data_IF_874729355254
#
_entry.id   IF_874729355254
#
_cell.length_a   1.000
_cell.length_b   1.000
_cell.length_c   1.000
_cell.angle_alpha   90.00
_cell.angle_beta   90.00
_cell.angle_gamma   90.00
#
_symmetry.space_group_name_H-M   'P 1'
#
loop_
_entity.id
_entity.type
_entity.pdbx_description
1 polymer ?
#
# COMPACT_ATOMS: atom_id res chain seq x y z
N UNK A 1 3.95 -15.53 27.91
CA UNK A 1 2.73 -16.10 27.89
C UNK A 1 1.80 -14.82 27.06
N UNK A 2 1.84 -13.76 27.20
CA UNK A 2 1.11 -12.39 26.57
C UNK A 2 1.82 -12.77 24.98
N UNK A 3 3.27 -12.79 24.24
CA UNK A 3 3.66 -12.76 23.27
C UNK A 3 3.45 -13.77 22.64
N UNK A 4 3.00 -14.93 23.27
CA UNK A 4 2.65 -16.26 22.54
C UNK A 4 1.43 -15.84 22.45
N UNK A 5 0.73 -15.28 22.87
CA UNK A 5 -0.70 -14.77 22.64
C UNK A 5 -0.84 -14.11 20.96
N UNK A 6 0.00 -12.67 21.53
CA UNK A 6 0.13 -12.19 20.59
C UNK A 6 0.36 -12.39 19.30
N UNK A 7 1.38 -13.01 19.05
CA UNK A 7 1.67 -13.98 17.52
C UNK A 7 0.63 -14.95 17.23
N UNK A 8 -0.33 -15.64 18.33
CA UNK A 8 -1.18 -16.47 18.05
C UNK A 8 -2.54 -15.47 16.86
N UNK A 9 -2.71 -14.41 17.85
CA UNK A 9 -3.84 -13.47 17.42
C UNK A 9 -3.07 -13.16 15.93
N UNK A 10 -2.02 -12.77 15.43
CA UNK A 10 -1.18 -12.22 13.89
C UNK A 10 -1.53 -13.51 12.90
N UNK A 11 -0.98 -14.67 13.63
CA UNK A 11 -1.42 -15.80 12.59
C UNK A 11 -2.98 -15.87 12.66
N UNK A 12 -3.75 -16.02 13.39
CA UNK A 12 -5.17 -16.14 13.37
C UNK A 12 -5.70 -14.69 12.31
N UNK A 13 -5.12 -13.49 12.52
CA UNK A 13 -5.57 -12.35 11.68
C UNK A 13 -4.99 -12.47 10.46
N UNK A 14 -4.22 -13.28 9.88
CA UNK A 14 -3.10 -13.35 8.57
C UNK A 14 -4.40 -14.41 7.91
N UNK A 15 -4.53 -15.81 8.66
CA UNK A 15 -5.20 -16.33 7.82
C UNK A 15 -6.63 -16.18 7.51
N UNK A 16 -7.91 -15.21 8.92
CA UNK A 16 -8.69 -14.57 8.06
C UNK A 16 -9.08 -13.51 7.20
N UNK A 17 -7.60 -12.85 7.04
CA UNK A 17 -7.80 -11.87 6.19
C UNK A 17 -7.34 -12.31 4.98
N UNK A 18 -6.59 -13.36 4.53
CA UNK A 18 -6.03 -13.29 3.69
C UNK A 18 -6.64 -14.92 2.66
N UNK A 19 -7.87 -13.83 1.83
CA UNK A 19 -8.21 -15.18 1.02
C UNK A 19 -7.68 -15.20 -0.77
N UNK A 20 -8.16 -14.16 -1.68
CA UNK A 20 -7.90 -13.96 -2.47
C UNK A 20 -7.04 -12.69 -2.53
N UNK A 21 -7.71 -12.03 -1.76
CA UNK A 21 -7.17 -10.29 -1.79
C UNK A 21 -6.63 -10.01 -0.12
N UNK A 22 -5.78 -9.43 -0.07
CA UNK A 22 -6.01 -8.93 1.73
C UNK A 22 -6.69 -7.84 1.86
N UNK A 23 -8.07 -9.08 2.55
CA UNK A 23 -9.32 -8.45 3.25
C UNK A 23 -8.87 -7.14 4.22
N UNK A 24 -9.43 -6.09 4.45
CA UNK A 24 -9.16 -5.31 5.74
C UNK A 24 -9.77 -5.76 7.00
N UNK A 25 -11.20 -6.16 6.84
CA UNK A 25 -12.37 -6.17 8.04
C UNK A 25 -13.12 -7.70 7.70
N UNK A 26 -12.59 -8.93 7.43
CA UNK A 26 -13.39 -10.32 6.85
C UNK A 26 -14.69 -10.60 7.50
N UNK A 27 -14.80 -9.34 8.90
CA UNK A 27 -16.08 -10.33 10.00
C UNK A 27 -16.95 -8.87 9.82
N UNK A 28 -17.08 -8.22 9.35
CA UNK A 28 -18.18 -7.30 8.92
C UNK A 28 -18.73 -6.67 7.06
N UNK A 29 -19.48 -5.95 7.28
CA UNK A 29 -19.60 -5.34 5.65
C UNK A 29 -18.39 -4.35 4.92
N UNK A 30 -18.03 -4.72 4.59
CA UNK A 30 -16.81 -3.66 3.95
C UNK A 30 -16.15 -5.04 3.28
N UNK A 31 -14.93 -6.04 3.35
CA UNK A 31 -14.76 -6.83 2.79
C UNK A 31 -13.51 -6.53 1.61
N UNK A 32 -12.92 -5.70 2.02
CA UNK A 32 -12.01 -4.65 0.66
C UNK A 32 -10.40 -4.69 1.02
N UNK A 33 -9.85 -5.16 -0.36
CA UNK A 33 -8.54 -4.92 -0.67
C UNK A 33 -7.99 -3.29 -0.09
N UNK A 34 -8.20 -3.12 1.21
CA UNK A 34 -7.31 -1.92 1.50
C UNK A 34 -6.17 -1.63 1.25
N UNK A 35 -5.30 -0.90 0.30
CA UNK A 35 -3.89 -0.39 -0.30
C UNK A 35 -3.13 -0.12 0.71
N UNK A 36 -3.37 1.12 1.96
CA UNK A 36 -2.68 1.03 3.29
C UNK A 36 -3.08 -0.05 3.96
N UNK A 37 -3.79 -0.99 4.53
CA UNK A 37 -3.57 -2.12 5.56
C UNK A 37 -2.76 -2.98 4.91
N UNK A 38 -2.87 -3.38 3.23
CA UNK A 38 -2.45 -4.38 2.89
C UNK A 38 -0.56 -4.07 3.14
N UNK A 39 -0.19 -2.75 2.91
CA UNK A 39 1.73 -2.86 2.51
C UNK A 39 1.74 -2.19 3.96
N UNK A 40 1.32 -1.81 5.09
CA UNK A 40 1.31 -2.04 6.46
C UNK A 40 1.94 -3.71 6.86
N UNK A 41 0.63 -4.10 6.55
CA UNK A 41 0.92 -6.08 7.46
C UNK A 41 1.70 -6.44 6.27
N UNK A 42 1.85 -6.25 4.86
CA UNK A 42 3.16 -7.00 4.16
C UNK A 42 4.15 -7.87 5.01
N UNK A 43 5.11 -6.90 5.48
CA UNK A 43 6.18 -7.31 6.18
C UNK A 43 5.92 -8.07 7.23
N UNK A 44 4.85 -7.85 7.95
CA UNK A 44 4.59 -9.15 9.19
C UNK A 44 3.87 -10.48 8.67
N UNK A 45 3.14 -10.51 7.57
CA UNK A 45 2.50 -11.80 6.50
C UNK A 45 3.84 -12.47 6.41
N UNK A 46 4.75 -12.06 5.51
CA UNK A 46 6.26 -12.72 5.08
C UNK A 46 6.89 -13.51 6.47
N UNK A 47 6.40 -13.14 7.77
CA UNK A 47 7.48 -13.11 8.65
C UNK A 47 6.75 -14.59 9.26
N UNK A 48 5.71 -14.98 8.87
CA UNK A 48 4.34 -15.61 9.35
C UNK A 48 3.93 -16.91 8.62
N UNK A 49 4.33 -16.79 7.29
CA UNK A 49 3.79 -17.82 6.15
C UNK A 49 4.84 -17.38 4.70
N UNK A 50 4.83 -18.52 3.77
CA UNK A 50 4.93 -18.11 2.64
C UNK A 50 3.76 -17.23 1.98
N UNK A 51 3.89 -16.08 1.39
CA UNK A 51 2.82 -15.60 1.50
C UNK A 51 3.85 -14.79 -0.29
N UNK A 52 4.70 -15.31 -1.00
CA UNK A 52 5.41 -14.63 -2.35
C UNK A 52 3.98 -14.58 -2.86
N UNK A 53 3.37 -16.18 -3.95
CA UNK A 53 2.47 -16.11 -4.37
C UNK A 53 1.21 -14.97 -4.26
N UNK A 54 0.36 -15.11 -3.12
CA UNK A 54 -0.66 -14.32 -2.38
C UNK A 54 -0.07 -12.94 -3.14
N UNK A 55 1.05 -12.73 -2.44
CA UNK A 55 1.46 -10.91 -3.14
C UNK A 55 1.67 -10.88 -4.54
N UNK A 56 2.53 -11.54 -5.17
CA UNK A 56 2.40 -11.49 -6.34
C UNK A 56 1.44 -11.56 -7.43
N UNK A 57 0.23 -12.37 -6.98
CA UNK A 57 -0.96 -12.15 -7.75
C UNK A 57 -1.90 -11.53 -6.98
N UNK A 58 -1.85 -10.53 -6.25
CA UNK A 58 -2.39 -9.15 -5.56
C UNK A 58 -2.06 -7.93 -6.54
N UNK A 59 -0.69 -8.02 -6.42
CA UNK A 59 0.46 -7.09 -7.02
C UNK A 59 -0.54 -6.75 -8.62
N UNK A 60 -0.26 -7.87 -9.17
CA UNK A 60 -1.11 -8.15 -10.67
C UNK A 60 -2.33 -7.49 -10.70
N UNK A 61 -3.30 -8.03 -9.79
CA UNK A 61 -4.52 -7.13 -9.81
C UNK A 61 -4.29 -5.22 -9.23
N UNK A 62 -3.54 -5.21 -8.30
CA UNK A 62 -3.02 -3.79 -8.33
C UNK A 62 -2.60 -2.83 -9.52
N UNK A 63 -1.85 -3.23 -10.18
CA UNK A 63 -1.21 -2.98 -11.93
C UNK A 63 -2.10 -2.65 -13.19
N UNK A 64 -3.20 -3.90 -12.83
CA UNK A 64 -4.65 -4.07 -13.64
C UNK A 64 -5.79 -3.27 -13.67
N UNK A 65 -5.62 -2.68 -11.81
CA UNK A 65 -6.50 -1.39 -11.43
C UNK A 65 -5.78 0.10 -11.57
N UNK A 66 -4.45 -0.24 -12.03
CA UNK A 66 -4.38 1.06 -12.23
C UNK A 66 -4.69 2.21 -13.06
N UNK A 67 -4.92 3.52 -12.83
CA UNK A 67 -6.21 4.30 -13.66
C UNK A 67 -5.06 4.55 -14.80
N UNK A 68 -5.45 4.89 -16.03
CA UNK A 68 -4.81 5.72 -17.20
C UNK A 68 -3.83 6.32 -16.90
N UNK A 69 -4.10 7.75 -16.03
CA UNK A 69 -3.30 8.49 -15.69
C UNK A 69 -2.28 8.14 -14.69
N UNK A 70 -1.98 7.00 -14.35
CA UNK A 70 -1.36 6.25 -13.00
C UNK A 70 -1.70 6.30 -11.67
N UNK A 71 -2.69 6.69 -11.49
CA UNK A 71 -3.55 6.83 -10.00
C UNK A 71 -3.23 5.21 -9.69
N UNK A 72 -3.43 4.58 -8.25
CA UNK A 72 -3.69 3.78 -7.47
C UNK A 72 -5.01 3.52 -6.83
N UNK A 73 -6.14 3.21 -7.27
CA UNK A 73 -7.02 3.11 -5.52
C UNK A 73 -7.04 2.83 -4.71
N UNK A 74 -7.52 3.29 -4.24
CA UNK A 74 -8.11 3.25 -2.39
C UNK A 74 -7.90 1.96 -2.37
N UNK A 75 -8.49 0.87 -2.86
CA UNK A 75 -9.03 -0.78 -2.27
C UNK A 75 -8.56 -1.17 -3.81
N UNK A 76 -8.44 -2.32 -4.19
CA UNK A 76 -8.16 -3.62 -5.13
C UNK A 76 -8.38 -4.59 -4.90
N UNK A 77 -9.35 -5.07 -5.63
CA UNK A 77 -10.01 -4.31 -7.31
C UNK A 77 -10.76 -3.19 -6.80
N UNK A 78 -10.86 -2.49 -7.68
CA UNK A 78 -11.48 -1.36 -7.60
C UNK A 78 -12.84 -0.98 -7.33
N UNK A 79 -13.92 -1.57 -6.34
CA UNK A 79 -14.71 -1.72 -6.46
C UNK A 79 -15.54 -0.60 -5.67
N UNK A 80 -15.39 0.47 -5.63
CA UNK A 80 -15.68 1.34 -5.26
C UNK A 80 -16.40 2.68 -6.41
N UNK A 81 -15.25 2.62 -7.52
CA UNK A 81 -15.65 3.43 -8.31
C UNK A 81 -15.45 4.88 -8.58
N UNK A 82 -14.79 5.08 -7.50
CA UNK A 82 -14.82 6.66 -7.28
C UNK A 82 -13.79 7.58 -8.26
N UNK A 83 -12.80 6.62 -8.87
CA UNK A 83 -11.60 7.53 -9.37
C UNK A 83 -11.00 8.02 -8.75
N UNK A 84 -10.43 7.61 -7.17
CA UNK A 84 -10.31 8.24 -6.15
C UNK A 84 -8.76 7.88 -5.82
N UNK A 85 -7.88 8.59 -5.20
CA UNK A 85 -6.18 8.15 -5.07
C UNK A 85 -5.88 8.81 -3.54
N UNK A 86 -4.79 8.29 -2.87
CA UNK A 86 -4.51 8.65 -1.84
C UNK A 86 -3.44 8.77 -1.57
N UNK A 87 -2.57 9.36 -0.88
CA UNK A 87 -1.04 9.20 -0.32
C UNK A 87 -1.24 8.12 0.86
N UNK A 88 0.01 7.42 1.09
CA UNK A 88 -0.58 6.27 2.08
C UNK A 88 -1.09 5.03 1.45
N UNK A 89 -1.99 5.06 0.32
CA UNK A 89 -2.85 4.22 -0.21
C UNK A 89 -2.39 3.47 -1.08
N UNK A 90 -2.21 4.45 -2.35
CA UNK A 90 -1.21 3.93 -3.48
C UNK A 90 0.07 3.27 -3.95
N UNK A 91 0.45 4.40 -2.59
CA UNK A 91 2.04 3.75 -2.57
C UNK A 91 2.17 2.21 -2.22
N UNK A 92 0.91 1.45 -1.76
CA UNK A 92 1.42 0.22 -1.75
C UNK A 92 2.36 -0.18 -3.37
N UNK A 93 1.88 0.06 -4.15
CA UNK A 93 2.51 -0.41 -4.93
C UNK A 93 3.79 -0.12 -5.44
N UNK A 94 4.32 0.73 -4.86
CA UNK A 94 5.73 0.66 -4.92
C UNK A 94 6.62 -0.26 -3.63
N UNK A 95 5.85 -0.24 -2.60
CA UNK A 95 6.03 -0.59 -1.16
C UNK A 95 6.23 -2.15 -0.96
N UNK A 96 5.01 -2.93 -1.69
CA UNK A 96 5.15 -4.07 -1.41
C UNK A 96 6.29 -4.83 -1.99
N UNK A 97 5.90 -4.46 -3.67
CA UNK A 97 6.68 -5.54 -4.62
C UNK A 97 8.40 -5.04 -3.73
N UNK A 98 8.81 -3.93 -3.29
CA UNK A 98 10.24 -3.84 -2.49
C UNK A 98 10.33 -4.64 -1.38
N UNK A 99 9.39 -4.48 -0.90
CA UNK A 99 9.28 -5.31 0.68
C UNK A 99 9.82 -6.99 0.35
N UNK A 100 8.84 -7.54 -0.44
CA UNK A 100 9.08 -9.09 -1.11
C UNK A 100 9.94 -8.90 -1.57
N UNK A 101 10.24 -8.07 -2.71
CA UNK A 101 11.73 -8.72 -2.79
C UNK A 101 13.07 -8.71 -1.53
N UNK A 102 13.10 -7.69 -0.67
CA UNK A 102 14.21 -7.77 0.19
C UNK A 102 13.99 -8.90 0.89
N UNK A 103 12.69 -9.83 1.45
CA UNK A 103 12.58 -10.55 1.69
C UNK A 103 12.63 -12.04 1.03
N UNK A 104 12.75 -11.90 -0.01
CA UNK A 104 12.82 -13.27 -1.39
C UNK A 104 14.25 -13.14 -2.29
N UNK A 105 14.64 -12.13 -2.44
CA UNK A 105 15.28 -11.39 -3.43
C UNK A 105 15.32 -12.20 -4.98
N UNK A 106 13.83 -12.16 -4.86
CA UNK A 106 13.18 -12.51 -6.05
C UNK A 106 13.14 -11.07 -6.85
N UNK A 107 14.14 -10.70 -8.19
CA UNK A 107 13.83 -10.01 -9.13
C UNK A 107 12.65 -9.66 -9.46
N UNK A 108 11.99 -10.70 -9.88
CA UNK A 108 11.07 -11.00 -10.77
C UNK A 108 9.57 -10.12 -10.19
N UNK A 109 9.80 -9.89 -8.79
CA UNK A 109 8.01 -8.98 -8.40
C UNK A 109 8.34 -7.99 -8.42
N UNK A 110 9.95 -7.30 -8.82
CA UNK A 110 9.88 -5.68 -9.08
C UNK A 110 10.06 -6.13 -10.88
N UNK A 111 10.59 -6.52 -11.74
CA UNK A 111 10.39 -6.79 -12.79
C UNK A 111 8.96 -6.70 -13.81
N UNK A 112 7.98 -7.22 -13.18
CA UNK A 112 6.49 -7.28 -13.19
C UNK A 112 5.66 -6.22 -12.61
N UNK A 113 6.17 -5.25 -11.52
CA UNK A 113 5.68 -4.35 -11.07
C UNK A 113 6.43 -2.68 -11.55
N UNK A 114 7.79 -2.98 -12.01
CA UNK A 114 7.97 -1.34 -12.24
C UNK A 114 7.23 -0.14 -12.97
N UNK A 115 6.26 -1.24 -14.28
CA UNK A 115 5.70 0.24 -14.88
C UNK A 115 4.57 0.88 -13.92
N UNK A 116 3.66 -0.02 -13.09
CA UNK A 116 2.75 0.50 -12.25
C UNK A 116 3.56 1.46 -11.09
N UNK A 117 5.09 0.67 -10.80
CA UNK A 117 6.03 1.89 -10.03
C UNK A 117 5.87 3.30 -10.42
N UNK A 118 6.26 3.08 -12.01
CA UNK A 118 6.92 4.64 -12.42
C UNK A 118 5.34 5.13 -13.00
N UNK A 119 4.51 4.80 -13.21
CA UNK A 119 3.21 5.43 -13.14
C UNK A 119 2.62 6.24 -12.07
N UNK A 120 2.53 5.61 -11.27
CA UNK A 120 2.49 6.15 -9.42
C UNK A 120 2.94 7.56 -9.55
N UNK A 121 4.44 7.11 -9.67
CA UNK A 121 5.37 8.48 -9.26
C UNK A 121 5.10 9.54 -10.25
N UNK A 122 5.31 9.14 -11.52
CA UNK A 122 4.64 10.12 -12.17
C UNK A 122 3.23 11.01 -12.32
N UNK A 123 1.93 9.78 -11.67
CA UNK A 123 1.16 10.55 -11.36
C UNK A 123 0.89 11.31 -10.17
N UNK A 124 2.12 11.17 -8.64
CA UNK A 124 2.44 12.20 -8.24
C UNK A 124 2.68 13.46 -8.39
N UNK A 125 3.95 13.22 -9.38
CA UNK A 125 4.50 14.56 -9.94
C UNK A 125 3.78 15.22 -10.58
N UNK A 126 2.73 14.84 -11.35
CA UNK A 126 1.74 15.90 -12.10
C UNK A 126 0.57 16.29 -11.21
N UNK A 127 0.56 16.12 -10.24
CA UNK A 127 -0.75 16.66 -9.40
C UNK A 127 0.28 17.53 -8.25
N UNK A 128 1.28 17.31 -7.96
CA UNK A 128 1.78 18.22 -7.30
C UNK A 128 2.04 19.64 -7.77
N UNK A 129 2.80 20.33 -6.53
CA UNK A 129 3.32 21.62 -7.22
C UNK A 129 4.34 22.12 -6.08
N UNK A 130 5.92 21.88 -7.20
CA UNK A 130 6.65 22.07 -6.57
C UNK A 130 7.48 21.10 -5.62
N UNK A 131 6.81 19.94 -5.94
CA UNK A 131 7.03 18.65 -5.24
C UNK A 131 6.79 18.47 -3.58
N UNK A 132 5.60 19.45 -3.47
CA UNK A 132 4.69 19.63 -2.39
C UNK A 132 3.27 18.74 -3.02
N UNK A 133 3.17 17.62 -2.66
CA UNK A 133 2.11 17.05 -2.58
C UNK A 133 0.81 17.59 -1.38
N UNK A 134 -0.46 17.62 -2.08
CA UNK A 134 -1.75 17.30 -1.40
C UNK A 134 -2.56 16.31 -1.16
N UNK A 135 -2.09 14.91 -1.87
CA UNK A 135 -3.03 13.85 -1.97
C UNK A 135 -3.05 12.88 -0.43
N UNK A 136 -3.03 13.37 0.65
CA UNK A 136 -3.00 12.77 2.07
C UNK A 136 -4.62 13.06 2.21
N UNK A 137 -5.21 12.38 1.23
CA UNK A 137 -7.01 12.67 1.83
C UNK A 137 -7.29 11.69 3.02
N UNK A 138 -6.62 10.96 3.41
CA UNK A 138 -7.13 9.89 4.76
C UNK A 138 -5.95 10.57 5.56
N UNK A 139 -4.99 11.08 4.96
CA UNK A 139 -3.97 12.02 5.76
C UNK A 139 -3.61 10.52 6.83
N UNK A 140 -3.60 11.01 8.57
CA UNK A 140 -3.41 10.52 9.42
C UNK A 140 -4.65 9.50 10.31
N UNK A 141 -5.05 8.90 9.20
CA UNK A 141 -6.35 7.93 9.48
C UNK A 141 -6.46 7.88 11.04
N UNK A 142 -7.58 7.84 11.60
CA UNK A 142 -7.75 7.53 13.32
C UNK A 142 -7.11 7.72 14.54
N UNK A 143 -6.05 8.40 13.89
CA UNK A 143 -5.45 9.07 15.22
C UNK A 143 -6.23 9.36 16.35
N UNK A 144 -5.64 8.45 17.33
CA UNK A 144 -6.23 8.35 18.81
C UNK A 144 -6.18 9.99 19.06
N UNK A 145 -7.45 10.31 19.30
CA UNK A 145 -7.50 11.74 20.52
C UNK A 145 -7.26 13.06 19.20
N UNK A 146 -7.47 12.92 18.35
CA UNK A 146 -7.26 14.02 17.60
C UNK A 146 -7.98 15.85 18.15
N UNK A 147 -6.73 16.74 18.02
CA UNK A 147 -7.20 18.10 18.83
C UNK A 147 -8.35 18.73 17.44
N UNK A 148 -8.16 18.08 16.29
CA UNK A 148 -9.15 18.92 15.15
C UNK A 148 -10.66 17.70 15.77
N UNK A 149 -10.58 16.88 16.28
CA UNK A 149 -11.85 16.05 16.31
C UNK A 149 -12.28 15.34 14.71
N UNK A 150 -10.93 15.42 13.31
CA UNK A 150 -11.70 14.82 12.16
C UNK A 150 -10.73 13.22 12.69
N UNK A 151 -11.60 12.48 11.90
CA UNK A 151 -10.87 11.26 11.60
C UNK A 151 -9.33 11.04 11.13
N UNK A 152 -9.03 12.11 10.43
CA UNK A 152 -7.96 12.26 9.39
C UNK A 152 -6.96 12.87 10.26
N UNK A 153 -6.71 13.08 11.64
CA UNK A 153 -5.80 13.02 12.32
C UNK A 153 -5.28 14.72 12.31
N UNK A 154 -4.26 15.16 13.06
CA UNK A 154 -3.70 16.52 13.08
C UNK A 154 -2.65 16.69 11.73
N UNK A 155 -2.22 15.67 11.64
CA UNK A 155 -0.95 15.91 11.05
C UNK A 155 -1.12 16.29 9.51
N UNK A 156 -0.48 17.51 8.75
CA UNK A 156 -0.71 17.97 7.92
C UNK A 156 -0.89 17.06 6.38
N UNK A 157 -1.65 17.10 5.87
CA UNK A 157 -1.70 16.08 4.76
C UNK A 157 -1.07 16.37 3.67
N UNK A 158 -0.46 17.81 3.31
CA UNK A 158 0.39 17.82 2.88
C UNK A 158 2.65 17.14 3.00
N UNK A 159 2.36 17.21 4.06
CA UNK A 159 3.69 16.41 5.29
C UNK A 159 3.72 14.73 4.64
N UNK A 160 2.25 14.27 4.78
CA UNK A 160 2.02 13.15 4.65
C UNK A 160 2.34 12.71 3.29
N UNK A 161 1.50 13.24 2.08
CA UNK A 161 1.31 12.91 0.86
C UNK A 161 3.01 13.55 0.47
N UNK A 162 3.71 14.36 0.48
CA UNK A 162 5.31 14.33 0.40
C UNK A 162 5.99 13.65 0.92
N UNK A 163 5.92 13.01 2.04
CA UNK A 163 6.67 11.56 2.32
C UNK A 163 6.63 11.02 1.80
N UNK A 164 5.29 10.31 1.55
CA UNK A 164 4.64 9.51 1.05
C UNK A 164 5.35 9.39 -0.44
N UNK A 165 5.13 10.45 -1.35
CA UNK A 165 5.64 10.75 -2.37
C UNK A 165 6.92 10.78 -3.06
N UNK A 166 8.15 10.96 -1.47
CA UNK A 166 9.23 10.97 -1.60
C UNK A 166 9.97 9.35 -1.83
N UNK A 167 9.37 8.85 -0.63
CA UNK A 167 9.30 7.37 -0.43
C UNK A 167 8.78 6.44 -1.47
N UNK A 168 8.38 6.71 -2.40
CA UNK A 168 7.80 5.70 -3.45
C UNK A 168 8.90 6.36 -4.54
N UNK A 169 9.13 7.22 -5.14
CA UNK A 169 10.06 7.49 -5.77
C UNK A 169 11.63 7.22 -5.73
N UNK A 170 11.89 7.55 -4.41
CA UNK A 170 13.02 6.52 -3.86
C UNK A 170 12.85 4.55 -4.25
N UNK A 171 11.97 4.19 -4.01
CA UNK A 171 11.69 2.81 -3.95
C UNK A 171 11.81 2.40 -5.54
N UNK A 172 11.26 3.68 -6.30
CA UNK A 172 11.13 3.18 -7.69
C UNK A 172 12.74 3.38 -8.25
N UNK A 173 13.49 4.63 -7.85
CA UNK A 173 14.81 4.69 -8.64
C UNK A 173 15.62 3.37 -7.75
N UNK A 174 15.59 2.62 -6.63
CA UNK A 174 15.92 1.77 -6.12
C UNK A 174 15.27 0.40 -7.12
N UNK A 175 14.60 0.42 -7.54
CA UNK A 175 13.96 -1.14 -8.53
C UNK A 175 14.19 -0.77 -9.60
N UNK A 176 15.00 0.35 -10.03
CA UNK A 176 15.63 0.61 -11.74
C UNK A 176 17.07 0.51 -11.58
N UNK A 177 17.74 0.73 -10.46
CA UNK A 177 18.88 -0.05 -10.00
C UNK A 177 18.85 -1.42 -9.93
N UNK A 178 18.41 -1.97 -9.58
CA UNK A 178 18.16 -3.41 -9.13
C UNK A 178 18.08 -4.17 -10.50
N UNK A 179 17.14 -3.54 -11.60
CA UNK A 179 16.95 -4.22 -12.70
C UNK A 179 18.01 -3.67 -13.98
N UNK A 180 18.53 -2.61 -13.78
CA UNK A 180 19.56 -2.48 -14.28
C UNK A 180 19.24 -1.57 -15.45
#
# INVERSE_FOLDING_TARGET
EKLNQLQSNIVWGLRGNFFDIPTDCPQRDERMGWTADAQVFAPASMFNADVYRFWASWMQSVGESQYDNGGVPWVVPDVLYNNKVSAGWGDACTIIPWKVYLRTGDKKILEENFETMKGWVKYHESVTKNYISKMGFFADWLQPLPENGDNKGDTSKSLIGTAFFAHSANLTAKTAKELG
#
